data_IF_454214675668
#
_entry.id   IF_454214675668
#
_cell.length_a   1.000
_cell.length_b   1.000
_cell.length_c   1.000
_cell.angle_alpha   90.00
_cell.angle_beta   90.00
_cell.angle_gamma   90.00
#
_symmetry.space_group_name_H-M   'P 1'
#
loop_
_entity.id
_entity.type
_entity.pdbx_description
1 polymer ?
#
# COMPACT_ATOMS: atom_id res chain seq x y z
N UNK A 1 23.75 36.44 17.03
CA UNK A 1 22.88 36.21 15.52
C UNK A 1 24.37 36.81 14.66
N UNK A 2 24.74 36.26 13.91
CA UNK A 2 26.28 36.52 12.94
C UNK A 2 24.97 36.70 11.32
N UNK A 3 25.86 37.76 10.65
CA UNK A 3 25.20 38.30 9.74
C UNK A 3 25.63 37.11 8.94
N UNK A 4 24.09 37.74 7.66
CA UNK A 4 24.04 37.57 6.48
C UNK A 4 24.65 37.59 5.65
N UNK A 5 25.90 36.54 4.39
CA UNK A 5 26.64 37.34 3.61
C UNK A 5 26.14 37.13 2.28
N UNK A 6 26.11 38.29 1.69
CA UNK A 6 25.95 38.57 0.33
C UNK A 6 26.17 37.02 -0.88
N UNK A 7 24.95 37.00 -1.45
CA UNK A 7 24.94 36.19 -2.82
C UNK A 7 24.72 36.75 -4.09
N UNK A 8 26.11 37.17 -4.77
CA UNK A 8 25.81 37.68 -6.21
C UNK A 8 24.73 37.36 -7.06
N UNK A 9 23.94 38.21 -7.49
CA UNK A 9 22.99 38.17 -8.42
C UNK A 9 23.44 37.92 -10.00
N UNK A 10 23.33 37.10 -10.52
CA UNK A 10 23.64 36.12 -11.97
C UNK A 10 23.38 37.08 -12.80
N UNK A 11 23.33 37.77 -14.00
CA UNK A 11 22.79 38.06 -14.60
C UNK A 11 22.09 37.10 -15.90
N UNK A 12 21.16 38.10 -16.12
CA UNK A 12 19.60 37.47 -17.22
C UNK A 12 20.02 37.83 -18.34
N UNK A 13 20.95 38.23 -18.86
CA UNK A 13 21.23 38.62 -20.50
C UNK A 13 21.94 37.79 -21.33
N UNK A 14 21.63 36.57 -21.72
CA UNK A 14 22.31 36.06 -22.84
C UNK A 14 21.83 34.96 -22.99
N UNK A 15 20.31 34.89 -24.04
CA UNK A 15 20.41 33.33 -25.07
C UNK A 15 19.24 34.50 -25.60
N UNK A 16 19.46 34.74 -27.21
CA UNK A 16 18.43 34.84 -28.38
C UNK A 16 18.78 34.01 -29.57
N UNK A 17 18.43 33.76 -30.51
CA UNK A 17 17.65 32.59 -31.04
C UNK A 17 18.44 31.81 -32.15
N UNK A 18 18.54 30.67 -32.06
CA UNK A 18 18.90 29.54 -33.25
C UNK A 18 17.48 29.48 -33.63
N UNK A 19 17.36 29.55 -35.06
CA UNK A 19 16.31 29.17 -35.73
C UNK A 19 16.36 28.11 -36.67
N UNK A 20 15.86 27.21 -37.38
CA UNK A 20 15.90 26.41 -38.31
C UNK A 20 16.63 25.14 -38.52
N UNK A 21 16.44 23.70 -38.23
CA UNK A 21 16.93 22.79 -39.02
C UNK A 21 15.21 21.85 -39.32
N UNK A 22 14.34 22.18 -40.30
CA UNK A 22 13.62 21.42 -40.59
C UNK A 22 14.03 19.93 -41.24
N UNK A 23 13.76 18.84 -40.90
CA UNK A 23 14.60 17.53 -41.11
C UNK A 23 13.15 16.33 -41.10
N UNK A 24 12.35 16.00 -42.19
CA UNK A 24 11.77 15.51 -42.87
C UNK A 24 12.11 14.15 -42.16
N UNK A 25 11.25 13.74 -40.62
CA UNK A 25 10.94 12.45 -40.53
C UNK A 25 9.70 11.34 -41.13
N UNK A 26 10.59 10.45 -42.25
CA UNK A 26 9.52 9.22 -43.09
C UNK A 26 9.28 8.86 -41.36
N UNK A 27 8.11 8.46 -41.17
CA UNK A 27 7.48 7.72 -40.33
C UNK A 27 7.51 6.21 -41.25
N UNK A 28 8.50 5.24 -41.04
CA UNK A 28 8.34 4.04 -40.98
C UNK A 28 7.33 3.31 -40.16
N UNK A 29 6.88 2.38 -40.28
CA UNK A 29 5.90 1.77 -39.28
C UNK A 29 7.31 0.43 -38.84
N UNK A 30 7.35 0.04 -37.61
CA UNK A 30 8.13 -0.79 -37.20
C UNK A 30 7.35 -2.45 -37.30
N UNK A 31 7.02 -2.50 -38.48
CA UNK A 31 6.67 -4.37 -38.92
C UNK A 31 7.27 -5.43 -36.91
N UNK A 32 6.22 -5.19 -36.10
CA UNK A 32 6.76 -6.18 -35.03
C UNK A 32 6.25 -7.81 -35.69
N UNK A 33 7.10 -7.92 -36.69
CA UNK A 33 6.83 -9.69 -36.77
C UNK A 33 8.06 -10.38 -35.82
N UNK A 34 7.48 -11.35 -34.81
CA UNK A 34 8.24 -11.49 -33.57
C UNK A 34 8.77 -12.74 -34.57
N UNK A 35 9.94 -13.35 -34.62
CA UNK A 35 11.07 -14.05 -35.00
C UNK A 35 10.52 -15.86 -34.53
N UNK A 36 9.80 -16.30 -34.92
CA UNK A 36 9.51 -17.80 -33.93
C UNK A 36 10.79 -18.63 -34.06
N UNK A 37 11.53 -18.70 -34.54
CA UNK A 37 13.40 -19.64 -34.38
C UNK A 37 13.75 -19.17 -33.26
N UNK A 38 13.60 -18.29 -32.29
CA UNK A 38 14.33 -17.63 -30.93
C UNK A 38 14.46 -18.79 -29.96
N UNK A 39 13.40 -19.61 -29.61
CA UNK A 39 13.16 -20.71 -28.77
C UNK A 39 14.14 -21.98 -29.09
N UNK A 40 15.39 -22.05 -28.65
CA UNK A 40 16.26 -22.95 -28.46
C UNK A 40 17.25 -23.13 -27.95
N UNK A 41 16.55 -23.23 -26.37
CA UNK A 41 17.46 -23.34 -24.90
C UNK A 41 18.31 -24.34 -25.17
N UNK A 42 19.12 -24.56 -25.07
CA UNK A 42 20.10 -26.01 -24.24
C UNK A 42 19.59 -26.78 -23.67
N UNK A 43 19.33 -27.80 -23.92
CA UNK A 43 19.13 -28.66 -22.77
C UNK A 43 19.99 -28.89 -22.19
N UNK A 44 19.83 -28.55 -20.05
CA UNK A 44 21.28 -29.24 -19.55
C UNK A 44 20.14 -30.52 -19.03
N UNK A 45 20.47 -31.53 -19.52
CA UNK A 45 20.73 -33.04 -18.96
C UNK A 45 20.74 -33.19 -16.55
N UNK A 46 19.58 -33.66 -16.54
CA UNK A 46 19.75 -33.92 -14.85
C UNK A 46 19.55 -33.15 -13.76
N UNK A 47 18.27 -32.56 -13.60
CA UNK A 47 18.19 -32.04 -12.22
C UNK A 47 17.98 -33.47 -11.33
N UNK A 48 18.78 -33.67 -9.86
CA UNK A 48 18.28 -34.95 -9.38
C UNK A 48 16.95 -34.51 -8.26
N UNK A 49 15.73 -35.75 -8.77
CA UNK A 49 14.98 -35.77 -7.93
C UNK A 49 14.98 -34.88 -6.54
N UNK A 50 14.07 -34.11 -6.52
CA UNK A 50 13.48 -33.56 -5.11
C UNK A 50 12.52 -34.94 -3.87
N UNK A 51 13.20 -34.77 -2.62
CA UNK A 51 12.35 -35.88 -1.72
C UNK A 51 10.83 -35.53 -1.63
N UNK A 52 9.84 -35.90 -2.02
CA UNK A 52 8.92 -35.57 -1.82
C UNK A 52 8.64 -35.66 0.14
N UNK A 53 8.87 -35.10 0.53
CA UNK A 53 8.52 -34.37 2.04
C UNK A 53 6.86 -34.51 2.23
N UNK A 54 6.52 -36.03 2.58
CA UNK A 54 5.33 -36.36 3.32
C UNK A 54 4.92 -35.30 4.56
N UNK A 55 4.11 -34.30 4.81
CA UNK A 55 4.00 -33.55 5.76
C UNK A 55 2.75 -34.56 6.40
N UNK A 56 3.75 -34.96 7.58
CA UNK A 56 2.73 -35.53 8.93
C UNK A 56 2.04 -34.65 9.41
N UNK A 57 0.65 -34.45 10.19
CA UNK A 57 0.18 -33.33 10.98
C UNK A 57 0.73 -33.90 12.12
N UNK A 58 1.48 -34.23 12.61
CA UNK A 58 2.04 -34.50 13.89
C UNK A 58 3.08 -33.39 14.09
N UNK A 59 4.09 -32.52 13.66
CA UNK A 59 4.71 -31.99 13.34
C UNK A 59 4.70 -30.50 14.22
N UNK A 60 3.41 -30.12 14.29
CA UNK A 60 3.25 -28.97 15.22
C UNK A 60 3.05 -28.97 16.99
N UNK A 61 3.80 -29.69 17.01
CA UNK A 61 4.00 -29.89 19.17
C UNK A 61 5.75 -29.65 19.20
N UNK A 62 6.20 -28.54 18.58
CA UNK A 62 7.64 -28.32 19.43
C UNK A 62 7.23 -26.65 19.96
N UNK A 63 6.93 -26.66 21.56
CA UNK A 63 7.10 -25.18 22.10
C UNK A 63 8.23 -24.47 21.82
N UNK A 64 8.30 -23.16 21.03
CA UNK A 64 9.30 -22.42 21.11
C UNK A 64 9.93 -22.29 22.33
N UNK A 65 11.24 -21.91 22.25
CA UNK A 65 11.94 -21.84 23.96
C UNK A 65 11.60 -20.60 24.34
N UNK A 66 10.53 -19.44 24.12
CA UNK A 66 10.24 -18.20 24.58
C UNK A 66 8.41 -18.36 24.97
N UNK A 67 8.08 -19.41 25.80
CA UNK A 67 7.40 -19.01 26.03
C UNK A 67 7.25 -18.47 27.42
N UNK A 68 7.67 -17.39 27.91
CA UNK A 68 7.86 -16.72 29.19
C UNK A 68 6.04 -16.87 29.70
N UNK A 69 6.29 -17.75 31.13
CA UNK A 69 4.90 -18.00 31.65
C UNK A 69 3.97 -16.54 31.66
N UNK A 70 3.02 -16.43 31.09
CA UNK A 70 1.89 -15.07 31.14
C UNK A 70 1.25 -15.35 32.00
N UNK A 71 1.64 -14.58 33.06
CA UNK A 71 0.16 -15.04 34.14
C UNK A 71 -1.00 -14.57 33.53
N UNK A 72 -2.19 -15.43 34.21
CA UNK A 72 -3.67 -15.20 33.86
C UNK A 72 -4.20 -14.00 33.79
N UNK A 73 -3.92 -12.75 32.70
CA UNK A 73 -4.24 -11.34 32.79
C UNK A 73 -5.49 -11.01 32.49
N UNK A 74 -6.01 -11.39 33.89
CA UNK A 74 -7.50 -10.76 34.58
C UNK A 74 -7.37 -9.38 33.68
N UNK A 75 -8.03 -9.27 32.43
CA UNK A 75 -7.99 -8.25 31.12
C UNK A 75 -9.37 -7.02 31.88
N UNK A 76 -9.03 -6.54 33.11
CA UNK A 76 -9.72 -5.51 33.14
C UNK A 76 -9.45 -4.25 31.80
N UNK A 77 -8.47 -4.07 30.85
CA UNK A 77 -8.29 -3.16 30.45
C UNK A 77 -8.87 -2.78 29.11
N UNK A 78 -9.67 -4.18 28.67
CA UNK A 78 -10.46 -4.48 27.02
C UNK A 78 -11.86 -2.91 26.91
N UNK A 79 -11.62 -2.26 26.87
CA UNK A 79 -12.61 -1.58 26.48
C UNK A 79 -13.56 -2.01 25.37
N UNK A 80 -15.19 -2.17 25.68
CA UNK A 80 -16.09 -2.24 24.77
C UNK A 80 -17.51 -1.45 25.10
N UNK A 81 -17.52 -0.66 23.96
CA UNK A 81 -18.69 -0.17 24.13
C UNK A 81 -19.49 -0.26 22.99
N UNK A 82 -20.99 -1.10 23.28
CA UNK A 82 -22.08 -0.67 22.15
C UNK A 82 -21.97 1.09 21.69
N UNK A 83 -21.66 1.53 20.59
CA UNK A 83 -22.90 2.75 20.17
C UNK A 83 -24.38 2.74 19.88
N UNK A 84 -25.04 3.26 20.37
CA UNK A 84 -26.75 2.91 19.63
C UNK A 84 -26.32 4.22 18.56
N UNK A 85 -26.93 4.06 16.96
CA UNK A 85 -26.52 4.78 16.02
C UNK A 85 -27.65 5.86 16.26
N UNK A 86 -28.75 6.33 16.86
CA UNK A 86 -29.85 6.62 16.62
C UNK A 86 -29.52 7.61 17.36
N UNK A 87 -29.26 7.45 18.52
CA UNK A 87 -28.97 8.26 19.94
C UNK A 87 -27.71 8.91 19.79
N UNK A 88 -27.99 10.51 19.22
CA UNK A 88 -27.43 11.52 19.31
C UNK A 88 -26.32 11.58 20.37
N UNK A 89 -26.54 11.64 21.35
CA UNK A 89 -25.63 11.41 22.81
C UNK A 89 -24.61 10.84 22.60
N UNK A 90 -24.96 9.58 21.89
CA UNK A 90 -24.32 8.16 21.46
C UNK A 90 -23.00 8.58 21.18
N UNK A 91 -23.35 9.03 19.68
CA UNK A 91 -22.72 9.42 18.06
C UNK A 91 -21.66 10.57 18.96
N UNK A 92 -21.82 11.67 19.40
CA UNK A 92 -21.42 12.81 20.23
C UNK A 92 -19.73 12.59 20.95
N UNK A 93 -20.38 11.14 22.18
CA UNK A 93 -19.57 10.61 22.68
C UNK A 93 -18.32 9.36 22.31
N UNK A 94 -19.04 9.17 21.34
CA UNK A 94 -17.97 8.16 20.59
C UNK A 94 -17.40 8.68 19.33
N UNK A 95 -17.43 10.02 18.76
CA UNK A 95 -17.02 10.92 18.14
C UNK A 95 -16.03 11.96 19.04
N UNK A 96 -15.97 12.01 19.94
CA UNK A 96 -15.33 12.48 21.11
C UNK A 96 -13.86 11.69 21.09
N UNK A 97 -14.44 10.46 21.64
CA UNK A 97 -13.69 9.76 22.19
C UNK A 97 -12.17 8.80 21.15
N UNK A 98 -13.05 8.97 19.55
CA UNK A 98 -12.03 8.93 18.62
C UNK A 98 -11.61 10.36 18.24
N UNK A 99 -11.66 11.32 18.85
CA UNK A 99 -10.79 12.50 18.83
C UNK A 99 -9.90 12.75 19.65
N UNK A 100 -10.15 12.21 20.49
CA UNK A 100 -9.15 11.88 22.07
C UNK A 100 -8.36 10.80 21.94
N UNK A 101 -8.63 9.55 20.43
CA UNK A 101 -7.56 8.81 20.23
C UNK A 101 -6.51 9.26 19.20
N UNK A 102 -7.12 10.21 18.43
CA UNK A 102 -6.12 10.59 17.37
C UNK A 102 -7.16 9.75 16.16
N UNK A 103 -8.06 9.32 16.39
CA UNK A 103 -9.03 8.35 15.44
C UNK A 103 -10.16 9.14 14.59
N UNK A 104 -10.25 10.42 14.96
CA UNK A 104 -11.43 11.02 13.85
C UNK A 104 -10.95 11.43 12.41
N UNK A 105 -11.81 11.52 11.53
CA UNK A 105 -11.52 11.56 9.99
C UNK A 105 -10.50 12.12 9.61
N UNK A 106 -10.35 13.69 10.10
CA UNK A 106 -9.05 13.78 9.81
C UNK A 106 -8.06 13.20 10.55
N UNK A 107 -7.39 13.18 11.06
CA UNK A 107 -6.47 12.32 11.86
C UNK A 107 -6.21 10.84 11.38
N UNK A 108 -6.85 10.00 10.97
CA UNK A 108 -7.22 9.02 9.83
C UNK A 108 -6.32 9.47 8.45
N UNK A 109 -6.23 10.52 8.45
CA UNK A 109 -5.73 11.07 6.82
C UNK A 109 -3.74 11.66 6.87
N UNK A 110 -3.87 11.97 8.27
CA UNK A 110 -2.70 12.25 8.73
C UNK A 110 -1.32 11.16 8.81
N UNK A 111 -0.55 11.10 7.85
CA UNK A 111 0.52 10.16 7.57
C UNK A 111 1.42 9.63 8.83
N UNK A 112 0.91 11.26 9.73
CA UNK A 112 2.06 10.89 11.41
C UNK A 112 1.57 9.91 12.23
N UNK A 113 0.13 9.83 12.52
CA UNK A 113 -0.52 8.95 13.09
C UNK A 113 -0.13 7.62 13.36
N UNK A 114 0.28 7.50 15.25
CA UNK A 114 0.44 6.12 15.18
C UNK A 114 -0.31 4.90 15.46
N UNK A 115 -1.17 5.36 15.03
CA UNK A 115 -2.48 4.62 14.28
C UNK A 115 -2.23 4.01 13.18
N UNK A 116 -2.19 2.44 12.29
CA UNK A 116 -2.27 1.73 11.31
C UNK A 116 -3.54 0.98 11.27
N UNK A 117 -4.17 0.94 9.57
CA UNK A 117 -5.05 -0.35 9.74
C UNK A 117 -4.68 -1.29 9.29
N UNK A 118 -4.76 -2.21 10.34
CA UNK A 118 -4.29 -3.86 10.11
C UNK A 118 -5.21 -4.71 9.29
N UNK A 119 -6.74 -4.71 9.25
CA UNK A 119 -7.46 -4.92 8.94
C UNK A 119 -8.71 -4.34 8.39
N UNK A 120 -9.43 -4.70 7.85
CA UNK A 120 -10.97 -3.55 6.92
C UNK A 120 -11.68 -4.56 6.42
N UNK A 121 -12.76 -4.74 6.90
CA UNK A 121 -13.90 -5.81 5.77
C UNK A 121 -15.01 -4.72 5.71
N UNK A 122 -15.86 -5.02 4.80
CA UNK A 122 -17.28 -4.14 4.49
C UNK A 122 -18.26 -5.35 4.39
N UNK A 123 -19.45 -5.22 5.31
CA UNK A 123 -20.27 -6.04 4.58
C UNK A 123 -20.85 -6.23 3.57
N UNK A 124 -21.79 -7.55 3.05
CA UNK A 124 -21.82 -7.79 1.60
C UNK A 124 -23.21 -6.45 1.24
N UNK A 125 -23.97 -5.84 2.52
CA UNK A 125 -24.94 -4.86 2.14
C UNK A 125 -23.83 -3.15 1.68
N UNK A 126 -23.06 -3.19 1.95
CA UNK A 126 -21.90 -2.23 1.85
C UNK A 126 -22.37 -1.36 3.40
N UNK A 127 -23.26 -1.15 4.11
CA UNK A 127 -23.77 -0.21 5.27
C UNK A 127 -22.75 -0.08 6.37
N UNK A 128 -22.01 -1.24 6.26
CA UNK A 128 -21.09 -1.49 7.39
C UNK A 128 -19.52 -1.25 7.17
N UNK A 129 -18.09 -0.96 7.78
CA UNK A 129 -17.35 -1.40 7.77
C UNK A 129 -16.91 -1.48 9.23
N UNK A 130 -15.61 -2.20 8.69
CA UNK A 130 -15.07 -2.81 10.38
C UNK A 130 -13.63 -2.64 9.95
N UNK A 131 -13.26 -1.89 10.94
CA UNK A 131 -11.87 -1.37 10.80
C UNK A 131 -10.99 -2.10 12.35
N UNK A 132 -9.75 -2.75 11.83
CA UNK A 132 -8.84 -2.83 12.79
C UNK A 132 -7.82 -1.96 12.92
N UNK A 133 -7.40 -0.76 14.22
CA UNK A 133 -6.37 0.11 13.83
C UNK A 133 -5.53 -0.97 15.23
N UNK A 134 -4.49 -0.55 14.56
CA UNK A 134 -2.90 -1.03 15.92
C UNK A 134 -1.84 0.23 15.79
N UNK A 135 -1.14 0.13 16.61
CA UNK A 135 -0.45 0.99 17.38
C UNK A 135 0.87 0.73 16.50
N UNK A 136 1.83 1.57 15.54
CA UNK A 136 2.40 1.25 14.73
C UNK A 136 3.98 1.15 15.61
N UNK A 137 3.55 1.80 17.03
CA UNK A 137 4.92 1.27 17.82
C UNK A 137 4.98 -0.33 18.96
N UNK A 138 4.09 -0.98 18.14
CA UNK A 138 3.56 -2.54 18.86
C UNK A 138 3.85 -3.10 17.38
N UNK A 139 5.00 -3.03 16.26
CA UNK A 139 4.87 -3.98 15.04
C UNK A 139 6.36 -3.83 15.08
N UNK A 140 7.19 -5.52 15.84
CA UNK A 140 8.69 -5.27 15.83
C UNK A 140 8.98 -5.66 13.98
N UNK A 141 9.77 -4.31 12.90
CA UNK A 141 10.22 -4.97 11.83
C UNK A 141 10.92 -6.16 12.06
N UNK A 142 12.04 -6.36 13.16
CA UNK A 142 12.99 -6.99 12.51
C UNK A 142 12.42 -8.95 13.02
N UNK A 143 11.85 -8.77 13.91
CA UNK A 143 10.75 -10.31 13.96
C UNK A 143 10.07 -10.22 12.89
N UNK A 144 10.24 -9.46 12.00
CA UNK A 144 9.07 -9.39 10.65
C UNK A 144 10.58 -10.17 9.34
N UNK A 145 10.74 -9.33 9.80
CA UNK A 145 11.98 -9.26 8.67
C UNK A 145 12.77 -10.46 8.69
N UNK A 146 12.96 -10.90 9.72
CA UNK A 146 13.97 -12.96 10.35
C UNK A 146 12.56 -13.44 9.83
N UNK A 147 11.51 -13.57 9.80
CA UNK A 147 10.18 -14.81 9.40
C UNK A 147 9.95 -14.70 8.26
N UNK A 148 10.53 -13.22 6.99
CA UNK A 148 10.54 -13.10 5.66
C UNK A 148 11.78 -14.01 4.98
N UNK A 149 12.97 -13.79 5.51
CA UNK A 149 14.19 -14.74 5.01
C UNK A 149 14.03 -16.15 5.48
N UNK A 150 13.46 -16.67 6.80
CA UNK A 150 13.16 -17.47 6.58
C UNK A 150 12.14 -19.03 6.18
N UNK A 151 11.82 -17.84 4.96
CA UNK A 151 10.38 -18.52 3.93
C UNK A 151 11.70 -18.19 2.63
N UNK A 152 13.15 -17.75 2.90
CA UNK A 152 13.16 -17.63 1.62
C UNK A 152 12.88 -16.56 0.77
N UNK A 153 11.80 -15.75 0.86
CA UNK A 153 10.94 -15.04 0.19
C UNK A 153 12.08 -13.42 -0.30
N UNK A 154 13.26 -13.27 0.33
CA UNK A 154 14.60 -12.28 0.05
C UNK A 154 15.06 -12.93 -1.35
N UNK A 155 14.72 -12.64 -2.14
CA UNK A 155 15.97 -13.29 -3.22
C UNK A 155 16.77 -11.91 -3.57
N UNK A 156 16.59 -10.83 -2.28
CA UNK A 156 17.19 -9.59 -2.41
C UNK A 156 18.55 -9.99 -2.09
N UNK A 157 19.90 -9.68 -2.82
CA UNK A 157 20.99 -9.94 -2.31
C UNK A 157 21.45 -8.44 -1.35
N UNK A 158 21.09 -7.55 -1.00
CA UNK A 158 21.54 -6.56 -0.38
C UNK A 158 21.19 -6.48 0.90
N UNK A 159 21.38 -5.43 1.76
CA UNK A 159 20.88 -5.19 3.41
C UNK A 159 19.86 -4.39 3.05
N UNK A 160 18.41 -4.82 3.22
CA UNK A 160 17.15 -4.35 3.02
C UNK A 160 16.60 -4.56 3.96
N UNK A 161 15.98 -3.50 4.89
CA UNK A 161 15.41 -3.40 6.08
C UNK A 161 14.38 -2.76 6.12
N UNK A 162 12.91 -3.70 6.64
CA UNK A 162 12.03 -3.26 7.11
C UNK A 162 12.14 -1.91 8.30
N UNK A 163 11.50 -1.03 7.37
CA UNK A 163 11.15 0.45 8.75
C UNK A 163 10.27 1.18 8.94
N UNK A 164 10.04 0.96 10.46
CA UNK A 164 8.48 1.62 10.64
C UNK A 164 8.59 2.72 11.12
N UNK A 165 7.78 4.01 10.60
CA UNK A 165 7.87 5.15 11.15
C UNK A 165 7.97 5.62 12.63
N UNK A 166 7.89 4.20 13.50
CA UNK A 166 8.40 4.98 14.68
C UNK A 166 9.24 3.74 15.53
N UNK A 167 9.65 3.86 16.41
CA UNK A 167 10.36 2.61 17.05
C UNK A 167 9.24 1.47 17.85
N UNK A 168 10.14 0.39 17.75
CA UNK A 168 9.01 -0.37 18.51
C UNK A 168 9.80 -0.28 19.97
N UNK A 169 8.45 -0.28 20.67
CA UNK A 169 8.31 -0.09 22.28
C UNK A 169 7.21 -1.45 22.53
N UNK A 170 6.59 -2.44 22.40
CA UNK A 170 6.18 -3.71 22.67
C UNK A 170 4.28 -3.12 22.91
N UNK A 171 4.11 -1.53 21.84
CA UNK A 171 2.97 -1.14 22.69
C UNK A 171 1.39 -2.40 21.78
N UNK A 172 0.86 -2.86 22.73
CA UNK A 172 -0.26 -3.36 22.39
C UNK A 172 -1.75 -2.95 22.62
N UNK A 173 -1.98 -1.30 22.33
CA UNK A 173 -2.46 -0.60 21.33
C UNK A 173 -3.26 -0.62 20.53
N UNK A 174 -4.44 -1.11 20.49
CA UNK A 174 -5.71 -1.54 19.26
C UNK A 174 -6.52 -1.30 19.76
N UNK A 175 -7.55 -1.41 18.51
CA UNK A 175 -8.91 -0.28 18.66
C UNK A 175 -9.43 -0.80 17.11
N UNK A 176 -10.59 -1.97 17.49
CA UNK A 176 -11.63 -2.06 16.52
C UNK A 176 -12.94 -1.06 16.31
N UNK A 177 -12.89 -0.21 15.22
CA UNK A 177 -14.17 0.50 15.17
C UNK A 177 -15.08 -0.12 13.76
N UNK A 178 -16.67 -0.16 14.17
CA UNK A 178 -17.31 -0.46 13.03
C UNK A 178 -17.74 0.97 13.10
N UNK A 179 -18.03 1.32 11.49
CA UNK A 179 -18.77 2.46 11.32
C UNK A 179 -19.65 2.11 10.09
N UNK A 180 -20.60 2.74 10.47
CA UNK A 180 -21.75 2.88 9.39
C UNK A 180 -21.18 3.61 7.52
N UNK A 181 -21.74 3.32 6.40
CA UNK A 181 -21.41 4.25 5.30
C UNK A 181 -21.53 6.07 5.00
N UNK A 182 -22.20 6.50 6.31
CA UNK A 182 -22.82 7.65 6.36
C UNK A 182 -21.61 8.20 7.99
N UNK A 183 -20.93 7.41 8.10
CA UNK A 183 -19.77 7.85 9.54
C UNK A 183 -20.13 7.40 10.88
N UNK A 184 -21.65 7.06 11.31
CA UNK A 184 -21.75 7.04 12.28
C UNK A 184 -21.29 5.73 12.87
N UNK A 185 -20.78 5.89 14.32
CA UNK A 185 -20.11 4.76 15.03
C UNK A 185 -20.92 3.72 15.61
N UNK A 186 -20.62 2.41 15.37
CA UNK A 186 -21.71 1.24 16.06
C UNK A 186 -20.95 1.15 17.14
N UNK A 187 -19.33 0.88 17.10
CA UNK A 187 -18.90 0.02 18.27
C UNK A 187 -17.06 0.63 18.03
N UNK A 188 -17.08 0.61 19.44
CA UNK A 188 -15.23 0.94 19.38
C UNK A 188 -15.19 -0.29 20.74
N UNK A 189 -14.25 -0.98 20.08
CA UNK A 189 -13.36 -1.77 21.61
C UNK A 189 -11.98 -2.36 20.85
N UNK A 190 -11.19 -2.48 21.91
CA UNK A 190 -9.64 -2.81 22.11
C UNK A 190 -9.49 -2.34 23.10
N UNK A 191 -7.71 -2.48 23.24
CA UNK A 191 -6.58 -1.76 24.14
C UNK A 191 -6.30 -0.23 23.70
N UNK A 192 -7.25 0.65 24.10
CA UNK A 192 -6.71 2.36 24.10
C UNK A 192 -5.64 2.90 24.11
N UNK A 193 -4.96 2.11 25.80
CA UNK A 193 -3.68 2.86 25.92
C UNK A 193 -2.85 2.64 25.53
N UNK A 194 -1.81 3.55 25.38
CA UNK A 194 -0.31 3.02 24.96
C UNK A 194 0.16 3.54 26.14
N UNK A 195 1.34 2.32 25.85
CA UNK A 195 2.97 2.23 27.19
C UNK A 195 3.30 3.84 27.24
N UNK A 196 4.31 3.68 28.51
CA UNK A 196 4.68 5.14 28.71
C UNK A 196 6.05 5.27 27.37
N UNK A 197 6.83 4.23 27.14
CA UNK A 197 7.68 4.45 25.95
C UNK A 197 6.94 4.81 24.67
N UNK A 198 5.79 4.49 24.21
CA UNK A 198 5.10 4.58 22.73
C UNK A 198 4.54 5.96 23.33
N UNK A 199 4.48 6.43 23.96
CA UNK A 199 3.48 7.67 24.31
C UNK A 199 4.96 8.70 24.28
N UNK A 200 6.20 8.36 24.44
CA UNK A 200 7.56 8.99 24.69
C UNK A 200 8.32 8.99 22.95
N UNK A 201 7.91 8.06 22.34
CA UNK A 201 8.03 7.75 20.51
C UNK A 201 8.25 9.28 19.81
N UNK A 202 9.24 9.26 19.30
CA UNK A 202 9.43 10.03 18.84
C UNK A 202 8.95 9.85 17.08
N UNK A 203 8.97 10.25 15.73
CA UNK A 203 8.77 9.64 14.52
C UNK A 203 10.09 9.53 13.78
N UNK A 204 11.08 8.45 13.94
CA UNK A 204 12.46 8.44 13.06
C UNK A 204 11.68 8.59 11.87
N UNK A 205 11.20 8.50 10.93
CA UNK A 205 11.08 7.93 9.82
C UNK A 205 9.85 8.44 9.67
N UNK A 206 9.23 9.87 8.43
CA UNK A 206 8.26 9.64 7.27
C UNK A 206 7.76 8.95 6.80
N UNK A 207 6.34 8.44 7.21
CA UNK A 207 6.04 6.80 5.83
C UNK A 207 5.88 7.70 4.50
N UNK A 208 6.19 6.39 3.67
CA UNK A 208 6.13 6.97 2.11
C UNK A 208 4.90 7.78 2.19
N UNK A 209 4.98 8.87 1.60
CA UNK A 209 3.55 9.80 0.71
C UNK A 209 2.68 8.97 -0.36
N UNK A 210 1.71 8.37 0.08
CA UNK A 210 0.72 7.82 -1.15
C UNK A 210 0.77 8.59 -2.33
N UNK A 211 0.75 7.98 -3.26
CA UNK A 211 0.28 8.42 -4.66
C UNK A 211 -1.32 8.97 -4.94
N UNK A 212 -1.20 10.19 -5.47
CA UNK A 212 -2.86 10.91 -5.24
C UNK A 212 -3.78 9.80 -6.74
N UNK A 213 -4.79 9.74 -6.08
CA UNK A 213 -5.77 8.61 -7.01
C UNK A 213 -5.88 8.97 -8.42
N UNK A 214 -6.03 10.54 -8.71
CA UNK A 214 -6.52 10.69 -9.89
C UNK A 214 -5.03 10.49 -10.89
N UNK A 215 -3.43 10.75 -9.93
CA UNK A 215 -2.40 9.97 -11.01
C UNK A 215 -2.54 8.68 -11.12
N UNK A 216 -3.12 7.76 -10.58
CA UNK A 216 -3.21 6.11 -10.90
C UNK A 216 -4.69 6.16 -11.33
N UNK A 217 -5.34 6.76 -11.31
CA UNK A 217 -6.36 6.78 -12.37
C UNK A 217 -6.09 7.27 -13.88
N UNK A 218 -5.06 8.28 -14.25
CA UNK A 218 -4.44 8.18 -15.66
C UNK A 218 -3.77 7.39 -16.01
N UNK A 219 -2.72 6.91 -15.39
CA UNK A 219 -1.78 5.70 -15.29
C UNK A 219 -2.35 4.48 -15.40
N UNK A 220 -3.13 4.15 -14.81
CA UNK A 220 -4.29 2.81 -14.87
C UNK A 220 -4.78 3.04 -16.77
N UNK A 221 -5.23 3.77 -17.45
CA UNK A 221 -5.79 4.09 -18.74
C UNK A 221 -4.66 4.21 -19.60
N UNK A 222 -3.87 4.61 -19.47
CA UNK A 222 -2.42 4.71 -20.01
C UNK A 222 -2.31 3.28 -20.35
N UNK A 223 -1.80 2.30 -18.69
CA UNK A 223 -1.60 0.93 -18.96
C UNK A 223 -2.65 -0.09 -19.68
N UNK A 224 -4.02 0.24 -19.76
CA UNK A 224 -4.67 -0.63 -20.55
C UNK A 224 -4.09 0.04 -21.93
N UNK A 225 -4.12 1.10 -22.30
CA UNK A 225 -4.09 1.23 -23.93
C UNK A 225 -2.74 0.64 -24.31
N UNK A 226 -1.87 0.58 -23.85
CA UNK A 226 -0.69 -0.54 -23.91
C UNK A 226 0.65 0.31 -23.57
N UNK A 227 0.34 1.31 -22.81
CA UNK A 227 1.30 2.58 -22.44
C UNK A 227 2.53 1.49 -22.04
N UNK A 228 3.92 1.77 -22.52
CA UNK A 228 4.80 1.30 -21.52
C UNK A 228 5.20 2.25 -20.15
N UNK A 229 5.71 1.29 -18.94
CA UNK A 229 6.16 2.20 -17.53
C UNK A 229 6.94 3.76 -17.54
N UNK A 230 7.87 3.69 -18.58
CA UNK A 230 8.71 5.15 -19.39
C UNK A 230 7.39 6.31 -19.61
N UNK A 231 6.45 5.63 -20.58
CA UNK A 231 5.71 6.64 -21.81
C UNK A 231 4.73 7.11 -19.88
N UNK A 232 3.99 6.77 -19.36
CA UNK A 232 2.76 6.37 -18.33
C UNK A 232 4.40 7.87 -17.17
N UNK A 233 5.65 7.33 -17.09
CA UNK A 233 5.92 8.44 -16.02
C UNK A 233 6.11 9.67 -16.85
N UNK A 234 7.10 10.15 -18.07
CA UNK A 234 7.11 10.55 -18.84
C UNK A 234 5.61 11.81 -19.33
N UNK A 235 4.33 10.90 -19.08
CA UNK A 235 3.36 11.96 -19.54
C UNK A 235 2.48 12.38 -17.77
N UNK A 236 3.31 11.90 -16.87
CA UNK A 236 2.87 12.16 -15.47
C UNK A 236 4.26 13.39 -15.20
N UNK A 237 5.21 13.52 -15.43
CA UNK A 237 5.82 14.46 -16.03
C UNK A 237 5.44 16.03 -16.26
N UNK A 238 4.86 15.65 -17.60
CA UNK A 238 4.02 16.40 -18.43
C UNK A 238 2.99 17.36 -17.61
N UNK A 239 1.87 16.13 -17.23
CA UNK A 239 0.60 16.77 -16.27
C UNK A 239 1.39 17.15 -15.53
N UNK A 240 2.42 16.85 -14.63
CA UNK A 240 2.87 17.80 -13.22
C UNK A 240 3.25 18.91 -13.15
N UNK A 241 3.84 18.95 -14.83
CA UNK A 241 4.26 20.00 -15.06
C UNK A 241 3.40 21.68 -15.19
N UNK A 242 2.04 20.91 -16.10
CA UNK A 242 0.89 21.48 -16.66
C UNK A 242 0.37 21.66 -15.30
N UNK A 243 0.30 21.35 -14.17
CA UNK A 243 -0.48 21.33 -12.88
C UNK A 243 -1.86 20.70 -13.63
N UNK A 244 -2.41 19.71 -14.36
CA UNK A 244 -3.12 19.03 -15.04
C UNK A 244 -3.74 17.69 -13.92
N UNK A 245 -3.14 18.02 -12.94
CA UNK A 245 -4.77 16.66 -12.04
C UNK A 245 -5.10 17.47 -10.96
N UNK A 246 -6.48 16.79 -10.67
CA UNK A 246 -7.23 17.38 -9.66
C UNK A 246 -6.78 17.73 -8.35
N UNK A 247 -7.19 18.88 -8.13
CA UNK A 247 -6.84 19.46 -6.65
C UNK A 247 -5.39 19.98 -6.83
N UNK A 248 -4.59 19.89 -7.49
CA UNK A 248 -3.46 20.25 -7.72
C UNK A 248 -2.51 21.83 -7.74
N UNK A 249 -3.94 22.27 -8.31
CA UNK A 249 -3.49 24.26 -8.39
C UNK A 249 -3.64 24.55 -6.83
N UNK A 250 -4.43 24.05 -6.20
CA UNK A 250 -4.79 24.31 -4.63
C UNK A 250 -3.80 23.29 -3.52
N UNK A 251 -2.65 22.56 -3.96
CA UNK A 251 -1.85 21.48 -3.73
C UNK A 251 -0.67 22.76 -3.03
N UNK A 252 -0.46 22.09 -1.71
CA UNK A 252 0.71 22.87 -0.86
C UNK A 252 1.94 21.13 -0.83
N UNK A 253 2.60 21.25 -1.06
CA UNK A 253 3.69 20.20 -0.52
C UNK A 253 4.17 20.08 0.52
N UNK A 254 4.00 21.07 1.65
CA UNK A 254 4.63 20.91 3.12
C UNK A 254 3.74 20.45 3.71
N UNK A 255 2.50 20.58 3.33
CA UNK A 255 1.36 20.00 4.18
C UNK A 255 0.56 18.95 3.99
N UNK A 256 0.44 18.84 2.73
CA UNK A 256 0.08 17.10 1.19
C UNK A 256 0.19 15.76 1.96
N UNK A 257 -0.99 15.40 2.08
CA UNK A 257 -0.11 13.71 2.28
C UNK A 257 -0.55 13.03 1.13
N UNK A 258 -0.38 13.48 0.16
CA UNK A 258 -0.47 13.13 -1.00
C UNK A 258 0.62 13.45 -2.11
N UNK A 259 1.09 12.63 -2.99
CA UNK A 259 2.42 13.24 -3.96
C UNK A 259 1.54 12.78 -5.29
N UNK A 260 1.87 13.82 -6.00
CA UNK A 260 1.98 13.79 -7.63
C UNK A 260 2.92 13.10 -8.58
N UNK A 261 4.07 12.88 -8.18
CA UNK A 261 5.37 12.43 -8.93
C UNK A 261 4.83 11.01 -8.70
N UNK A 262 4.88 10.36 -10.37
CA UNK A 262 4.57 8.66 -10.09
C UNK A 262 6.26 8.49 -9.86
N UNK A 263 6.56 7.42 -9.28
CA UNK A 263 8.35 6.84 -8.72
C UNK A 263 8.00 5.60 -9.41
N UNK A 264 9.53 5.03 -9.89
CA UNK A 264 9.90 4.06 -10.01
C UNK A 264 8.96 3.03 -9.20
N UNK A 265 8.89 3.01 -7.85
CA UNK A 265 8.45 1.91 -6.95
C UNK A 265 7.29 1.74 -6.90
N UNK A 266 6.35 2.59 -7.79
CA UNK A 266 5.12 2.69 -7.88
C UNK A 266 4.48 1.97 -8.78
N UNK A 267 5.07 1.13 -9.29
CA UNK A 267 4.54 -0.10 -11.05
C UNK A 267 3.71 -0.69 -10.00
N UNK A 268 4.84 -1.31 -9.17
CA UNK A 268 4.02 -2.78 -8.56
C UNK A 268 2.79 -2.35 -7.69
N UNK A 269 2.35 -0.86 -7.19
CA UNK A 269 0.70 -1.14 -7.19
C UNK A 269 0.13 -0.56 -8.23
N UNK A 270 0.32 -0.11 -8.88
CA UNK A 270 -0.24 0.46 -10.43
C UNK A 270 -0.48 -1.11 -11.09
N UNK A 271 0.39 -2.08 -11.32
CA UNK A 271 0.08 -3.05 -11.92
C UNK A 271 -0.98 -4.16 -10.97
N UNK A 272 -0.98 -3.64 -9.48
CA UNK A 272 -1.88 -4.27 -8.63
C UNK A 272 -3.13 -4.12 -8.92
N UNK A 273 -3.26 -2.19 -8.87
CA UNK A 273 -4.64 -2.03 -9.10
C UNK A 273 -5.28 -2.72 -10.69
N UNK A 274 -4.45 -2.71 -11.56
CA UNK A 274 -4.81 -2.92 -12.87
C UNK A 274 -5.53 -4.32 -12.72
N UNK A 275 -4.49 -5.43 -12.17
CA UNK A 275 -5.02 -7.30 -11.99
C UNK A 275 -6.49 -6.78 -11.33
N UNK A 276 -6.42 -6.25 -10.21
CA UNK A 276 -7.49 -6.24 -9.36
C UNK A 276 -8.62 -5.73 -10.12
N UNK A 277 -8.75 -4.75 -11.72
CA UNK A 277 -9.63 -4.37 -11.96
C UNK A 277 -10.01 -5.37 -12.94
N UNK A 278 -9.17 -6.31 -13.16
CA UNK A 278 -9.47 -7.55 -14.16
C UNK A 278 -9.84 -8.26 -13.08
N UNK A 279 -10.36 -8.42 -11.60
CA UNK A 279 -10.96 -9.26 -11.21
C UNK A 279 -9.82 -10.12 -10.75
N UNK A 280 -8.59 -10.13 -11.13
CA UNK A 280 -7.51 -10.96 -10.27
C UNK A 280 -7.26 -9.99 -8.86
N UNK A 281 -7.87 -11.72 -7.67
CA UNK A 281 -7.02 -11.73 -6.14
C UNK A 281 -5.73 -11.91 -6.42
N UNK A 282 -4.83 -11.03 -6.14
CA UNK A 282 -3.49 -11.38 -6.48
C UNK A 282 -2.75 -11.88 -4.45
N UNK A 283 -3.84 -12.00 -3.80
CA UNK A 283 -3.80 -12.45 -2.10
C UNK A 283 -4.15 -14.10 -2.87
N UNK A 284 -4.69 -14.40 -3.46
CA UNK A 284 -4.75 -15.61 -3.76
C UNK A 284 -3.87 -16.47 -5.00
N UNK A 285 -3.75 -17.62 -4.63
CA UNK A 285 -2.50 -18.48 -5.92
C UNK A 285 -3.15 -18.49 -6.89
N UNK A 286 -2.56 -17.59 -8.10
CA UNK A 286 -2.89 -18.12 -9.81
C UNK A 286 -3.72 -18.94 -9.63
N UNK A 287 -3.89 -20.08 -9.58
CA UNK A 287 -4.51 -21.00 -10.04
C UNK A 287 -6.43 -21.23 -9.71
N UNK A 288 -6.31 -20.53 -8.32
CA UNK A 288 -7.23 -20.01 -7.93
C UNK A 288 -8.54 -19.21 -8.72
N UNK A 289 -7.66 -17.99 -9.22
CA UNK A 289 -8.08 -17.12 -9.81
C UNK A 289 -8.60 -17.73 -11.68
N UNK A 290 -7.76 -18.68 -11.98
CA UNK A 290 -7.85 -18.93 -13.23
C UNK A 290 -9.01 -19.78 -13.30
N UNK A 291 -9.32 -20.73 -11.95
CA UNK A 291 -10.37 -22.10 -11.84
C UNK A 291 -11.66 -20.96 -11.70
N UNK A 292 -11.78 -19.83 -11.06
CA UNK A 292 -12.50 -19.15 -10.94
C UNK A 292 -12.94 -18.19 -12.37
N UNK A 293 -12.62 -17.99 -13.44
CA UNK A 293 -12.65 -17.41 -14.89
C UNK A 293 -13.20 -18.70 -15.78
N UNK A 294 -12.75 -19.58 -15.24
CA UNK A 294 -13.49 -20.99 -16.05
C UNK A 294 -14.68 -21.53 -15.58
N UNK A 295 -14.71 -21.40 -13.97
CA UNK A 295 -16.27 -22.10 -13.64
C UNK A 295 -17.52 -21.15 -14.01
N UNK A 296 -18.58 -21.97 -14.96
CA UNK A 296 -19.59 -21.03 -14.71
C UNK A 296 -20.30 -20.97 -13.69
N UNK A 297 -20.55 -21.23 -12.58
CA UNK A 297 -20.92 -21.26 -11.42
C UNK A 297 -20.26 -20.08 -10.76
N UNK A 298 -19.05 -19.88 -11.24
CA UNK A 298 -18.57 -18.50 -10.30
C UNK A 298 -18.73 -17.40 -10.38
N UNK A 299 -18.50 -16.39 -9.83
CA UNK A 299 -19.35 -14.81 -9.73
C UNK A 299 -18.17 -14.48 -11.28
N UNK A 300 -17.38 -14.55 -11.29
CA UNK A 300 -15.76 -14.31 -11.25
C UNK A 300 -15.49 -15.11 -13.19
N UNK A 301 -17.03 -15.69 -13.78
CA UNK A 301 -16.94 -16.70 -14.60
C UNK A 301 -16.66 -15.61 -16.11
N UNK A 302 -15.55 -16.37 -16.89
CA UNK A 302 -15.62 -15.24 -18.39
C UNK A 302 -16.06 -15.82 -19.34
N UNK A 303 -17.46 -15.82 -19.32
CA UNK A 303 -17.77 -16.71 -21.19
C UNK A 303 -16.78 -15.99 -22.27
N UNK A 304 -16.55 -16.63 -22.89
CA UNK A 304 -15.81 -16.17 -24.51
C UNK A 304 -14.70 -14.84 -24.09
N UNK A 305 -13.25 -15.20 -23.33
CA UNK A 305 -12.15 -14.46 -24.15
C UNK A 305 -11.51 -15.80 -24.25
N UNK A 306 -12.07 -16.93 -25.22
CA UNK A 306 -11.05 -17.07 -26.60
C UNK A 306 -9.98 -16.97 -27.06
N UNK A 307 -9.96 -16.11 -27.43
CA UNK A 307 -9.06 -15.60 -28.73
C UNK A 307 -8.86 -13.91 -28.33
N UNK A 308 -7.78 -13.41 -27.45
CA UNK A 308 -6.37 -12.67 -27.96
C UNK A 308 -5.57 -12.57 -27.21
N UNK A 309 -4.32 -13.67 -26.61
CA UNK A 309 -3.48 -12.72 -26.01
C UNK A 309 -2.58 -12.29 -27.04
#
# INVERSE_FOLDING_TARGET
>A
MPPYTNFPLMDLAELSPFVNDTAKFSIEEPSLFLNPDSLKRPRSDSAPASPHRSFSLQDFHSPSPFVQTAAPFEDSSLFKNPVIPEIKKHQQKALKKLQELGLDSDARKDLTTRWSVRHSVKWSNNTRKRTLFQCRCGYDHHSRQKLEESKGASNYKGDWERSTPYPFTGCLAHIEIIEQDDGRVTWIAGILDHNAACQNAVLERRPPVPLHEHVYKVALEQLRNGASITAIQEKNQEMMNAKRYHDMKTYDPATANVRYIFLPTDHSSLYRKAAKGLGVDTRELPQYNVDDWLNPHSPNFRAGRSGVV
#
